data_IF_003951384357
#
_entry.id   IF_003951384357
#
_cell.length_a   1.000
_cell.length_b   1.000
_cell.length_c   1.000
_cell.angle_alpha   90.00
_cell.angle_beta   90.00
_cell.angle_gamma   90.00
#
_symmetry.space_group_name_H-M   'P 1'
#
loop_
_entity.id
_entity.type
_entity.pdbx_description
1 polymer ?
#
# COMPACT_ATOMS: atom_id res chain seq x y z
N UNK A 1 -47.54 -9.06 -27.48
CA UNK A 1 -47.51 -8.19 -26.50
C UNK A 1 -46.09 -8.91 -25.32
N UNK A 2 -44.98 -7.86 -25.81
CA UNK A 2 -43.64 -8.06 -25.24
C UNK A 2 -43.30 -7.20 -23.83
N UNK A 3 -43.51 -7.88 -23.22
CA UNK A 3 -43.53 -6.93 -21.45
C UNK A 3 -41.88 -6.55 -21.15
N UNK A 4 -41.60 -5.41 -21.33
CA UNK A 4 -40.29 -5.18 -21.21
C UNK A 4 -40.40 -5.29 -19.16
N UNK A 5 -39.57 -6.35 -19.00
CA UNK A 5 -38.98 -6.07 -17.07
C UNK A 5 -37.94 -5.11 -16.90
N UNK A 6 -38.46 -4.20 -16.21
CA UNK A 6 -37.92 -3.43 -15.84
C UNK A 6 -37.05 -3.23 -14.72
N UNK A 7 -35.65 -3.24 -14.77
CA UNK A 7 -34.31 -3.90 -13.78
C UNK A 7 -34.89 -3.18 -12.59
N UNK A 8 -34.86 -3.44 -11.37
CA UNK A 8 -35.08 -2.44 -9.64
C UNK A 8 -33.79 -2.71 -9.07
N UNK A 9 -32.92 -2.03 -9.83
CA UNK A 9 -31.10 -1.48 -9.41
C UNK A 9 -30.67 -0.66 -9.23
N UNK A 10 -31.80 0.56 -9.19
CA UNK A 10 -31.55 2.34 -8.64
C UNK A 10 -32.08 2.64 -7.86
N UNK A 11 -31.59 2.18 -6.74
CA UNK A 11 -31.80 3.18 -5.62
C UNK A 11 -30.60 4.15 -5.84
N UNK A 12 -31.16 5.21 -5.88
CA UNK A 12 -30.55 6.38 -5.66
C UNK A 12 -30.35 6.93 -4.45
N UNK A 13 -28.86 6.85 -3.96
CA UNK A 13 -29.18 6.95 -3.02
C UNK A 13 -28.29 8.43 -2.19
N UNK A 14 -29.37 9.28 -1.59
CA UNK A 14 -29.52 10.75 -1.66
C UNK A 14 -28.30 11.11 -0.59
N UNK A 15 -27.27 12.02 -1.35
CA UNK A 15 -26.12 12.34 -0.12
C UNK A 15 -26.46 12.70 0.83
N UNK A 16 -26.46 12.19 2.23
CA UNK A 16 -26.46 13.00 3.85
C UNK A 16 -26.12 14.23 3.35
N UNK A 17 -26.45 15.50 3.08
CA UNK A 17 -25.54 16.87 3.48
C UNK A 17 -25.28 16.72 5.39
N UNK A 18 -24.05 16.17 5.41
CA UNK A 18 -23.90 16.32 6.65
C UNK A 18 -23.27 17.36 6.96
N UNK A 19 -23.35 18.52 7.04
CA UNK A 19 -22.40 19.90 6.88
C UNK A 19 -20.84 19.13 7.48
N UNK A 20 -19.93 19.72 6.98
CA UNK A 20 -18.34 19.78 7.03
C UNK A 20 -18.28 20.72 8.03
N UNK A 21 -17.55 19.57 9.15
CA UNK A 21 -17.21 20.55 11.00
C UNK A 21 -16.14 21.68 9.94
N UNK A 22 -16.04 23.12 10.40
CA UNK A 22 -14.98 23.40 9.20
C UNK A 22 -13.61 23.75 10.07
N UNK A 23 -13.49 23.12 11.31
CA UNK A 23 -13.04 22.98 12.24
C UNK A 23 -11.35 22.00 11.56
N UNK A 24 -12.27 20.88 10.43
CA UNK A 24 -10.97 20.20 9.40
C UNK A 24 -10.25 20.69 8.45
N UNK A 25 -10.78 22.01 8.82
CA UNK A 25 -9.70 22.74 7.12
C UNK A 25 -8.75 23.09 7.61
N UNK A 26 -8.19 23.65 8.94
CA UNK A 26 -7.23 24.24 9.49
C UNK A 26 -6.27 23.57 9.87
N UNK A 27 -4.83 23.29 9.65
CA UNK A 27 -3.79 22.47 9.54
C UNK A 27 -3.69 22.16 11.16
N UNK A 28 -3.50 21.04 11.79
CA UNK A 28 -3.17 20.92 13.51
C UNK A 28 -2.39 21.29 14.29
N UNK A 29 -1.29 21.85 13.39
CA UNK A 29 -0.09 22.43 13.54
C UNK A 29 0.23 23.58 13.79
N UNK A 30 -0.04 24.84 14.40
CA UNK A 30 -0.19 26.21 14.45
C UNK A 30 1.36 27.09 13.52
N UNK A 31 2.41 26.80 14.62
CA UNK A 31 3.63 27.24 14.31
C UNK A 31 4.13 26.98 12.69
N UNK A 32 4.49 27.58 11.79
CA UNK A 32 4.98 28.17 11.04
C UNK A 32 6.42 27.34 10.57
N UNK A 33 7.36 27.00 12.12
CA UNK A 33 8.63 26.61 12.32
C UNK A 33 8.26 24.92 12.13
N UNK A 34 7.05 24.53 13.35
CA UNK A 34 6.82 23.46 13.65
C UNK A 34 6.34 22.58 12.03
N UNK A 35 5.87 23.25 11.04
CA UNK A 35 4.98 23.19 9.85
C UNK A 35 6.40 22.54 9.07
N UNK A 36 7.42 23.40 8.45
CA UNK A 36 8.49 23.13 8.01
C UNK A 36 9.29 22.41 8.34
N UNK A 37 9.29 21.83 9.66
CA UNK A 37 10.11 20.56 10.39
C UNK A 37 9.76 19.14 9.63
N UNK A 38 8.01 19.41 10.09
CA UNK A 38 6.91 17.97 9.52
C UNK A 38 7.10 17.85 8.08
N UNK A 39 7.30 18.84 7.68
CA UNK A 39 7.49 18.80 6.05
C UNK A 39 8.91 18.45 5.80
N UNK A 40 10.00 18.49 6.25
CA UNK A 40 11.45 18.32 5.87
C UNK A 40 11.27 16.45 6.05
N UNK A 41 10.47 16.01 7.26
CA UNK A 41 10.91 14.37 7.53
C UNK A 41 9.52 13.94 7.16
N UNK A 42 8.42 14.16 6.93
CA UNK A 42 7.36 13.35 5.81
C UNK A 42 7.25 13.19 4.51
N UNK A 43 7.22 14.95 3.87
CA UNK A 43 7.42 14.94 2.04
C UNK A 43 8.62 14.22 2.20
N UNK A 44 8.33 12.83 1.27
CA UNK A 44 9.13 12.15 0.42
C UNK A 44 9.16 12.42 -0.88
N UNK A 45 10.38 12.11 -1.25
CA UNK A 45 10.80 12.25 -2.90
C UNK A 45 10.97 11.44 -3.14
N UNK A 46 10.98 11.21 -4.71
CA UNK A 46 11.29 9.93 -5.39
C UNK A 46 12.65 10.53 -6.03
N UNK A 47 14.48 10.20 -5.41
CA UNK A 47 15.43 10.48 -6.01
C UNK A 47 16.24 9.62 -6.64
N UNK A 48 15.56 8.38 -7.09
CA UNK A 48 15.82 7.40 -7.77
C UNK A 48 15.66 8.05 -9.55
N UNK A 49 17.19 7.96 -9.48
CA UNK A 49 17.60 8.71 -11.04
C UNK A 49 17.15 7.73 -12.40
N UNK A 50 16.41 6.59 -12.24
CA UNK A 50 15.55 6.04 -12.79
C UNK A 50 14.22 6.41 -13.48
N UNK A 51 13.47 5.91 -14.34
CA UNK A 51 12.64 6.17 -15.04
C UNK A 51 11.33 6.17 -14.06
N UNK A 52 9.99 7.07 -13.53
CA UNK A 52 9.06 7.58 -12.79
C UNK A 52 8.09 6.63 -13.20
N UNK A 53 8.40 5.83 -14.13
CA UNK A 53 7.02 4.57 -14.81
C UNK A 53 7.22 3.59 -13.80
N UNK A 54 8.63 3.35 -13.88
CA UNK A 54 8.99 1.95 -13.19
C UNK A 54 8.06 1.72 -11.67
N UNK A 55 8.10 2.62 -11.20
CA UNK A 55 7.17 2.26 -9.64
C UNK A 55 5.74 2.05 -9.92
N UNK A 56 5.29 2.90 -11.01
CA UNK A 56 3.55 2.98 -10.80
C UNK A 56 3.46 1.73 -11.69
N UNK A 57 4.52 1.11 -12.65
CA UNK A 57 3.82 -0.87 -13.00
C UNK A 57 4.77 -1.73 -11.78
N UNK A 58 5.50 -1.48 -11.29
CA UNK A 58 5.89 -2.48 -10.59
C UNK A 58 5.50 -2.86 -9.46
N UNK A 59 5.02 -1.55 -8.59
CA UNK A 59 4.43 -1.50 -6.98
C UNK A 59 3.05 -2.21 -6.71
N UNK A 60 1.95 -2.08 -8.29
CA UNK A 60 1.28 -2.70 -8.42
C UNK A 60 1.27 -4.31 -8.84
N UNK A 61 2.41 -4.62 -9.89
CA UNK A 61 2.58 -5.81 -9.99
C UNK A 61 3.27 -6.80 -8.86
N UNK A 62 4.05 -6.13 -7.92
CA UNK A 62 4.56 -6.88 -7.16
C UNK A 62 3.66 -7.39 -5.62
N UNK A 63 2.54 -6.53 -5.57
CA UNK A 63 1.70 -6.58 -4.76
C UNK A 63 0.86 -7.76 -5.28
N UNK A 64 0.45 -7.88 -7.00
CA UNK A 64 -0.34 -8.78 -7.23
C UNK A 64 0.18 -10.15 -6.99
N UNK A 65 1.85 -10.16 -7.45
CA UNK A 65 2.17 -11.38 -7.28
C UNK A 65 2.47 -11.58 -5.68
N UNK A 66 2.75 -11.20 -5.07
CA UNK A 66 2.58 -11.37 -3.68
C UNK A 66 1.45 -12.14 -3.32
N UNK A 67 0.54 -11.63 -3.23
CA UNK A 67 -0.76 -12.08 -2.97
C UNK A 67 -1.26 -13.55 -3.98
N UNK A 68 -0.94 -13.41 -5.21
CA UNK A 68 -0.96 -14.60 -5.71
C UNK A 68 -0.50 -15.84 -5.27
N UNK A 69 1.05 -14.92 -4.67
CA UNK A 69 1.82 -16.49 -4.09
C UNK A 69 1.58 -17.24 -2.87
N UNK A 70 0.93 -16.53 -1.60
CA UNK A 70 -0.08 -16.54 -0.59
C UNK A 70 -1.04 -17.47 -1.22
N UNK A 71 -1.41 -16.69 -1.68
CA UNK A 71 -2.63 -18.01 -1.92
C UNK A 71 -2.30 -19.38 -2.92
N UNK A 72 -1.73 -19.36 -3.91
CA UNK A 72 -0.92 -20.15 -4.35
C UNK A 72 -0.07 -21.28 -3.21
N UNK A 73 0.18 -20.74 -1.81
CA UNK A 73 1.11 -21.43 -1.03
C UNK A 73 -0.65 -21.99 -0.35
N UNK A 74 -1.15 -21.50 0.28
CA UNK A 74 -2.80 -22.00 1.01
C UNK A 74 -2.85 -22.85 0.27
N UNK A 75 -3.56 -22.62 -1.13
CA UNK A 75 -4.16 -23.27 -2.21
C UNK A 75 -3.16 -24.93 -1.79
N UNK A 76 -1.80 -24.78 -1.99
CA UNK A 76 -0.86 -26.43 -2.40
C UNK A 76 -1.30 -27.02 -0.77
N UNK A 77 -0.77 -26.28 0.46
CA UNK A 77 -1.45 -27.29 1.58
C UNK A 77 -2.73 -27.85 1.50
N UNK A 78 -4.05 -27.07 0.93
CA UNK A 78 -4.83 -27.72 0.90
C UNK A 78 -5.48 -29.03 0.15
N UNK A 79 -4.10 -29.01 -0.88
CA UNK A 79 -5.30 -30.06 -1.87
C UNK A 79 -4.85 -31.60 -0.93
N UNK A 80 -4.04 -31.54 -0.18
CA UNK A 80 -3.90 -33.06 0.69
C UNK A 80 -5.37 -33.41 1.64
N UNK A 81 -6.00 -31.82 2.07
CA UNK A 81 -6.85 -31.67 3.06
C UNK A 81 -8.42 -31.90 1.89
N UNK A 82 -8.21 -32.55 0.21
CA UNK A 82 -9.64 -32.71 -0.28
C UNK A 82 -10.03 -33.80 -0.66
N UNK A 83 -11.46 -33.60 -0.15
CA UNK A 83 -12.71 -35.32 -0.22
C UNK A 83 -12.64 -35.11 1.05
N UNK A 84 -13.30 -36.87 1.46
CA UNK A 84 -12.73 -37.66 2.89
C UNK A 84 -11.67 -38.02 3.20
N UNK A 85 -11.33 -37.44 4.30
CA UNK A 85 -9.56 -37.20 5.08
C UNK A 85 -10.13 -37.63 6.59
N UNK A 86 -9.05 -38.48 6.83
CA UNK A 86 -9.56 -38.68 8.37
C UNK A 86 -9.29 -37.41 8.76
N UNK A 87 -9.82 -36.90 10.10
CA UNK A 87 -10.00 -35.72 10.59
C UNK A 87 -8.21 -35.63 11.24
N UNK A 88 -6.97 -36.60 11.44
CA UNK A 88 -6.31 -35.77 11.70
C UNK A 88 -5.06 -35.30 10.63
N UNK A 89 -5.58 -35.88 9.44
CA UNK A 89 -5.19 -35.35 8.44
C UNK A 89 -5.29 -33.72 7.59
N UNK A 90 -7.27 -33.77 8.39
CA UNK A 90 -7.64 -32.40 8.04
C UNK A 90 -6.86 -31.65 8.90
N UNK A 91 -6.60 -31.91 10.48
CA UNK A 91 -5.70 -30.84 11.84
C UNK A 91 -4.39 -30.51 11.01
N UNK A 92 -3.73 -31.49 10.62
CA UNK A 92 -2.49 -31.32 9.92
C UNK A 92 -2.73 -30.17 8.67
N UNK A 93 -3.30 -30.28 7.64
CA UNK A 93 -3.31 -29.53 7.04
C UNK A 93 -3.64 -28.11 7.46
N UNK A 94 -4.66 -27.86 7.81
CA UNK A 94 -5.33 -26.52 8.85
C UNK A 94 -3.75 -25.98 9.37
N UNK A 95 -2.87 -26.19 10.27
CA UNK A 95 -2.09 -25.79 10.71
C UNK A 95 -0.91 -25.74 9.75
N UNK A 96 -0.67 -26.51 8.61
CA UNK A 96 0.10 -26.21 7.59
C UNK A 96 -0.30 -24.88 6.88
N UNK A 97 -1.42 -24.29 7.20
CA UNK A 97 -2.19 -23.31 6.21
C UNK A 97 -1.89 -22.40 6.87
N UNK A 98 -2.37 -22.35 7.75
CA UNK A 98 -1.69 -21.00 8.59
C UNK A 98 -0.21 -20.63 8.99
N UNK A 99 0.56 -21.65 9.03
CA UNK A 99 2.11 -21.46 9.47
C UNK A 99 2.06 -20.76 7.97
N UNK A 100 1.65 -21.49 6.45
CA UNK A 100 2.31 -21.02 4.97
C UNK A 100 2.09 -19.85 4.64
N UNK A 101 0.33 -19.83 4.90
CA UNK A 101 -0.39 -18.09 4.58
C UNK A 101 0.79 -17.12 5.67
N UNK A 102 0.95 -17.07 6.96
CA UNK A 102 2.01 -16.46 7.84
C UNK A 102 3.22 -16.21 7.32
N UNK A 103 3.62 -17.32 6.63
CA UNK A 103 5.52 -17.13 6.51
C UNK A 103 5.65 -16.07 4.73
N UNK A 104 4.26 -16.44 4.08
CA UNK A 104 4.46 -15.49 2.44
C UNK A 104 3.94 -14.45 2.83
N UNK A 105 2.84 -13.90 3.83
CA UNK A 105 2.39 -12.54 4.37
C UNK A 105 3.49 -11.69 4.93
N UNK A 106 4.49 -12.58 5.74
CA UNK A 106 5.49 -11.54 6.07
C UNK A 106 6.72 -11.62 5.43
N UNK A 107 6.70 -11.95 4.48
CA UNK A 107 7.59 -12.14 3.25
C UNK A 107 7.05 -11.19 1.82
N UNK A 108 5.74 -11.14 1.80
CA UNK A 108 5.08 -10.20 1.11
C UNK A 108 6.02 -9.09 0.60
N UNK A 109 5.91 -8.38 -0.49
CA UNK A 109 6.26 -7.40 -1.13
C UNK A 109 5.40 -5.91 -0.01
N UNK A 110 6.44 -5.06 0.58
CA UNK A 110 6.36 -4.13 1.19
C UNK A 110 6.84 -2.38 0.89
N UNK A 111 5.96 -1.55 0.22
CA UNK A 111 6.51 -0.40 -0.17
C UNK A 111 7.39 0.28 0.75
N UNK A 112 8.52 0.49 0.75
CA UNK A 112 9.60 0.89 1.45
C UNK A 112 8.93 2.33 1.40
N UNK A 113 9.38 3.47 1.93
CA UNK A 113 9.16 4.66 1.84
C UNK A 113 10.57 5.35 1.04
N UNK A 114 9.93 6.57 0.25
CA UNK A 114 11.21 7.04 -0.74
C UNK A 114 11.78 7.94 0.68
N UNK A 115 12.92 8.78 -0.24
CA UNK A 115 13.56 9.22 0.53
C UNK A 115 12.90 10.52 1.45
N UNK A 116 13.41 11.14 2.27
CA UNK A 116 12.99 12.81 3.02
C UNK A 116 13.18 14.00 2.55
N UNK A 117 12.51 14.95 2.56
CA UNK A 117 12.97 16.30 1.66
C UNK A 117 14.27 17.01 2.57
N UNK A 118 13.90 16.74 3.38
CA UNK A 118 15.46 17.26 4.26
C UNK A 118 16.76 16.88 4.05
N UNK A 119 16.88 15.21 3.91
CA UNK A 119 18.12 14.52 3.38
C UNK A 119 18.63 15.00 1.94
N UNK A 120 17.29 15.12 0.75
CA UNK A 120 17.71 16.12 -0.56
C UNK A 120 17.79 17.29 -0.24
N UNK A 121 17.53 18.02 0.40
CA UNK A 121 18.00 19.46 1.01
C UNK A 121 19.35 19.63 1.58
N UNK A 122 19.58 18.57 2.15
CA UNK A 122 21.16 18.62 2.57
C UNK A 122 22.11 18.28 1.88
N UNK A 123 21.57 17.26 0.78
CA UNK A 123 22.55 16.86 -0.17
C UNK A 123 22.85 17.55 -1.53
N UNK A 124 21.90 18.54 -1.71
CA UNK A 124 22.20 19.96 -2.40
C UNK A 124 22.59 20.83 -2.23
N UNK A 125 22.61 21.55 -1.13
CA UNK A 125 23.47 22.22 -0.03
C UNK A 125 25.05 21.97 -0.27
N UNK A 126 25.13 20.52 0.21
CA UNK A 126 26.66 20.20 -0.13
C UNK A 126 27.00 20.14 -1.17
N UNK A 127 26.38 19.87 -2.28
CA UNK A 127 26.81 20.01 -3.65
C UNK A 127 27.44 21.35 -3.85
N UNK A 128 26.28 22.46 -3.77
CA UNK A 128 26.64 23.85 -3.68
C UNK A 128 27.67 24.36 -3.14
N UNK A 129 28.21 23.77 -1.76
CA UNK A 129 29.01 24.30 -0.78
C UNK A 129 30.08 23.80 -1.64
N UNK A 130 30.81 22.65 -1.90
CA UNK A 130 31.45 21.90 -2.91
C UNK A 130 32.04 22.21 -4.19
N UNK A 131 30.67 22.84 -4.96
CA UNK A 131 31.05 23.46 -6.14
C UNK A 131 31.52 25.23 -5.59
N UNK A 132 31.39 25.70 -4.64
CA UNK A 132 32.17 27.06 -4.35
C UNK A 132 33.69 27.55 -4.00
N UNK A 133 33.86 25.77 -3.52
CA UNK A 133 34.89 25.58 -2.60
C UNK A 133 36.35 25.07 -3.36
N UNK A 134 35.76 24.60 -4.77
CA UNK A 134 36.60 24.05 -5.99
C UNK A 134 36.51 25.02 -7.52
N UNK A 135 36.23 25.84 -7.24
CA UNK A 135 36.39 27.28 -8.36
C UNK A 135 37.28 28.20 -7.70
#
# INVERSE_FOLDING_TARGET
MSGLTLNPCCVRKTPRVGSPNLEAFVSKVKSPREKKRLSYEHDRRNTYGENHKSSRKNIPRSKRRSHQDERRAVRQALLGAKGAVADESADEAHSQVLRQGRIKKLKAFRKSPDSPLGEVVQRQLRRRMSEQVGG
#
